data_IF_798368752803
#
_entry.id   IF_798368752803
#
_cell.length_a   1.000
_cell.length_b   1.000
_cell.length_c   1.000
_cell.angle_alpha   90.00
_cell.angle_beta   90.00
_cell.angle_gamma   90.00
#
_symmetry.space_group_name_H-M   'P 1'
#
loop_
_entity.id
_entity.type
_entity.pdbx_description
1 polymer ?
#
# COMPACT_ATOMS: atom_id res chain seq x y z
N UNK A 1 14.47 19.15 26.10
CA UNK A 1 15.02 18.13 25.09
C UNK A 1 14.25 16.65 26.00
N UNK A 2 13.34 16.47 25.28
CA UNK A 2 12.68 15.40 25.59
C UNK A 2 13.19 13.88 25.13
N UNK A 3 13.69 13.32 25.58
CA UNK A 3 14.28 12.54 24.92
C UNK A 3 13.47 11.12 25.12
N UNK A 4 12.93 10.22 23.94
CA UNK A 4 11.94 9.08 23.98
C UNK A 4 12.71 8.01 24.20
N UNK A 5 12.72 6.86 25.67
CA UNK A 5 13.07 5.80 25.53
C UNK A 5 13.00 4.80 24.31
N UNK A 6 14.44 4.36 24.22
CA UNK A 6 14.28 2.93 23.27
C UNK A 6 13.45 1.92 23.35
N UNK A 7 11.85 1.88 23.30
CA UNK A 7 11.60 0.75 24.00
C UNK A 7 9.93 0.83 23.10
N UNK A 8 9.31 1.84 22.87
CA UNK A 8 7.47 2.02 22.59
C UNK A 8 7.68 1.53 21.16
N UNK A 9 7.99 0.26 20.21
CA UNK A 9 7.75 -0.28 19.73
C UNK A 9 7.62 -2.07 20.21
N UNK A 10 6.66 -2.40 20.76
CA UNK A 10 6.16 -3.84 20.84
C UNK A 10 6.38 -4.66 19.60
N UNK A 11 6.73 -5.70 19.88
CA UNK A 11 7.72 -6.54 18.61
C UNK A 11 6.58 -5.99 17.33
N UNK A 12 7.04 -5.60 16.84
CA UNK A 12 6.26 -5.22 15.56
C UNK A 12 5.63 -5.97 14.69
N UNK A 13 4.43 -6.18 14.54
CA UNK A 13 3.18 -7.12 14.05
C UNK A 13 3.90 -7.13 12.40
N UNK A 14 3.85 -8.54 12.08
CA UNK A 14 4.41 -8.65 10.97
C UNK A 14 3.45 -8.01 9.71
N UNK A 15 4.27 -7.21 8.51
CA UNK A 15 3.24 -7.13 7.77
C UNK A 15 2.32 -7.51 7.25
N UNK A 16 2.66 -8.92 6.83
CA UNK A 16 1.17 -9.78 6.69
C UNK A 16 0.55 -10.13 7.55
N UNK A 17 1.05 -10.28 8.63
CA UNK A 17 0.04 -10.25 9.31
C UNK A 17 -1.07 -9.15 9.75
N UNK A 18 -0.51 -7.69 9.51
CA UNK A 18 -1.32 -6.77 9.56
C UNK A 18 -2.35 -6.21 8.46
N UNK A 19 -1.67 -6.88 7.37
CA UNK A 19 -2.52 -7.04 5.81
C UNK A 19 -3.82 -8.17 5.97
N UNK A 20 -3.48 -9.53 6.94
CA UNK A 20 -4.42 -10.37 7.05
C UNK A 20 -5.57 -9.80 7.87
N UNK A 21 -5.04 -9.16 8.80
CA UNK A 21 -6.41 -8.37 10.06
C UNK A 21 -7.11 -7.64 9.75
N UNK A 22 -6.35 -6.70 8.88
CA UNK A 22 -6.74 -5.68 8.06
C UNK A 22 -8.12 -5.89 7.43
N UNK A 23 -7.51 -7.29 6.39
CA UNK A 23 -9.02 -7.40 5.77
C UNK A 23 -9.80 -8.22 6.17
N UNK A 24 -9.47 -9.25 7.62
CA UNK A 24 -10.85 -10.16 8.02
C UNK A 24 -11.70 -9.07 8.97
N UNK A 25 -11.04 -7.94 9.34
CA UNK A 25 -11.69 -7.10 10.26
C UNK A 25 -12.24 -5.55 10.00
N UNK A 26 -11.71 -4.93 9.15
CA UNK A 26 -11.61 -3.96 8.61
C UNK A 26 -12.39 -3.90 7.51
N UNK A 27 -12.17 -5.05 6.16
CA UNK A 27 -12.53 -5.45 5.24
C UNK A 27 -11.15 -4.22 4.65
N UNK A 28 -9.93 -3.66 5.02
CA UNK A 28 -8.75 -3.31 4.44
C UNK A 28 -7.88 -3.91 3.71
N UNK A 29 -7.57 -3.57 2.74
CA UNK A 29 -6.49 -4.62 1.75
C UNK A 29 -5.14 -3.32 0.98
N UNK A 30 -4.08 -3.82 1.58
CA UNK A 30 -2.85 -2.75 0.89
C UNK A 30 -2.05 -3.83 0.12
N UNK A 31 -2.39 -3.50 -1.11
CA UNK A 31 -1.94 -4.34 -2.28
C UNK A 31 -0.82 -3.67 -2.73
N UNK A 32 0.19 -4.11 -3.72
CA UNK A 32 0.88 -3.39 -4.52
C UNK A 32 0.24 -3.85 -6.16
N UNK A 33 0.41 -2.59 -7.28
CA UNK A 33 0.08 -1.99 -8.18
C UNK A 33 0.93 -3.63 -9.02
N UNK A 34 1.58 -3.77 -8.84
CA UNK A 34 2.80 -4.73 -9.31
C UNK A 34 2.89 -5.84 -8.47
N UNK A 35 2.35 -6.36 -7.62
CA UNK A 35 2.48 -8.03 -7.34
C UNK A 35 2.37 -8.67 -8.48
N UNK A 36 3.11 -9.44 -7.92
CA UNK A 36 3.10 -10.75 -8.86
C UNK A 36 2.28 -11.53 -8.57
N UNK A 37 1.36 -11.96 -8.29
CA UNK A 37 0.31 -13.11 -7.50
C UNK A 37 -1.05 -12.49 -8.45
N UNK A 38 -1.10 -11.08 -8.93
CA UNK A 38 -1.86 -10.51 -9.63
C UNK A 38 -1.62 -10.67 -10.88
N UNK A 39 -2.86 -11.01 -12.11
CA UNK A 39 -2.73 -10.96 -13.80
C UNK A 39 -2.57 -9.40 -13.71
N UNK A 40 -2.36 -9.30 -15.08
CA UNK A 40 -2.24 -7.89 -15.89
C UNK A 40 -3.75 -7.17 -15.49
N UNK A 41 -5.15 -7.68 -15.64
CA UNK A 41 -6.20 -7.32 -15.72
C UNK A 41 -6.28 -6.53 -14.47
N UNK A 42 -6.10 -7.09 -13.35
CA UNK A 42 -6.04 -6.83 -12.21
C UNK A 42 -4.77 -5.83 -11.15
N UNK A 43 -3.96 -5.86 -12.08
CA UNK A 43 -3.08 -5.02 -11.45
C UNK A 43 -3.59 -3.67 -11.89
N UNK A 44 -3.99 -3.70 -13.13
CA UNK A 44 -4.10 -2.81 -14.65
C UNK A 44 -5.85 -2.17 -13.19
N UNK A 45 -6.64 -2.67 -12.12
CA UNK A 45 -7.73 -2.56 -12.03
C UNK A 45 -7.33 -1.79 -10.50
N UNK A 46 -6.04 -2.09 -9.90
CA UNK A 46 -5.54 -1.66 -8.57
C UNK A 46 -5.43 -0.33 -9.08
N UNK A 47 -4.30 -0.20 -10.49
CA UNK A 47 -3.99 1.25 -10.65
C UNK A 47 -5.04 2.48 -10.91
N UNK A 48 -5.73 1.58 -11.56
CA UNK A 48 -6.89 2.43 -12.16
C UNK A 48 -8.03 3.03 -10.43
N UNK A 49 -7.71 2.13 -9.60
CA UNK A 49 -8.94 2.65 -8.38
C UNK A 49 -7.54 3.61 -8.01
N UNK A 50 -6.22 3.02 -7.57
CA UNK A 50 -5.09 4.20 -7.24
C UNK A 50 -5.49 5.61 -7.64
N UNK A 51 -5.90 5.72 -8.54
CA UNK A 51 -5.48 6.73 -9.52
C UNK A 51 -6.40 7.88 -9.47
N UNK A 52 -8.15 6.86 -9.23
CA UNK A 52 -9.14 7.71 -9.43
C UNK A 52 -9.41 7.81 -7.52
N UNK A 53 -9.14 7.34 -6.73
CA UNK A 53 -8.77 7.68 -5.17
C UNK A 53 -7.81 8.39 -4.68
N UNK A 54 -6.71 8.36 -5.63
CA UNK A 54 -5.38 9.27 -4.67
C UNK A 54 -4.82 10.48 -5.82
N UNK A 55 -5.35 10.40 -7.00
CA UNK A 55 -4.44 10.94 -7.71
C UNK A 55 -3.56 10.08 -8.96
N UNK A 56 -3.12 10.69 -9.86
CA UNK A 56 -1.85 9.78 -10.81
C UNK A 56 -0.49 9.82 -9.85
N UNK A 57 0.02 8.88 -10.10
CA UNK A 57 1.21 8.69 -9.55
C UNK A 57 2.55 9.74 -10.00
N UNK A 58 3.15 10.06 -9.30
CA UNK A 58 4.29 11.20 -9.90
C UNK A 58 4.86 10.27 -10.40
N UNK A 59 5.63 9.22 -10.74
CA UNK A 59 6.00 8.27 -11.94
C UNK A 59 5.11 8.66 -13.02
N UNK A 60 3.81 8.49 -13.21
CA UNK A 60 3.12 8.62 -14.24
C UNK A 60 2.73 9.92 -14.82
N UNK A 61 2.97 10.76 -13.89
CA UNK A 61 3.11 12.39 -14.18
C UNK A 61 4.61 12.76 -15.11
N UNK A 62 5.46 12.34 -15.23
CA UNK A 62 6.90 12.23 -15.89
C UNK A 62 6.58 11.95 -17.12
N UNK A 63 5.57 10.35 -17.22
CA UNK A 63 5.68 9.84 -18.49
C UNK A 63 5.19 10.80 -19.64
N UNK A 64 4.03 11.75 -19.17
CA UNK A 64 3.13 12.91 -19.75
C UNK A 64 3.94 13.82 -20.18
N UNK A 65 4.85 14.17 -19.92
CA UNK A 65 5.74 15.52 -20.25
C UNK A 65 7.15 14.97 -21.70
N UNK A 66 6.76 13.53 -21.97
CA UNK A 66 7.70 13.54 -22.83
C UNK A 66 7.25 13.75 -24.35
#
# INVERSE_FOLDING_TARGET
MRWHPHGYGGRRRDPEQVKREGWREQGVLAVSADDDRLTWPERELVRQLGEKLYGPRPSDREARHG
#
